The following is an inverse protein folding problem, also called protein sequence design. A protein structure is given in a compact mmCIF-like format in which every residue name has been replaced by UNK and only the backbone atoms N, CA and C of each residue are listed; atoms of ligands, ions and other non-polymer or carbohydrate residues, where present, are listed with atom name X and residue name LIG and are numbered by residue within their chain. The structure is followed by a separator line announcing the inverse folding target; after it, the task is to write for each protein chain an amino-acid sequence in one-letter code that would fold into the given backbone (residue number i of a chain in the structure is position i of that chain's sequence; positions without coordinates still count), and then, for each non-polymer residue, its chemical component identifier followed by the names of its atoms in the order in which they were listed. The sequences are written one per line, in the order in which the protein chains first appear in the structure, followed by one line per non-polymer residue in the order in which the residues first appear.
data_IF_482594692811
#
_entry.id   IF_482594692811
#
_cell.length_a   1.000
_cell.length_b   1.000
_cell.length_c   1.000
_cell.angle_alpha   90.00
_cell.angle_beta   90.00
_cell.angle_gamma   90.00
#
_symmetry.space_group_name_H-M   'P 1'
#
loop_
_entity.id
_entity.type
_entity.pdbx_description
1 polymer ?
#
# COMPACT_ATOMS: atom_id res chain seq x y z
N UNK A 1 -9.96 -10.31 10.05
CA UNK A 1 -10.79 -8.73 10.63
C UNK A 1 -10.93 -8.75 11.75
N UNK A 2 -10.55 -7.58 12.50
CA UNK A 2 -11.64 -7.60 14.10
C UNK A 2 -13.11 -7.20 13.16
N UNK A 3 -13.47 -6.82 14.58
CA UNK A 3 -15.27 -6.43 14.58
C UNK A 3 -14.75 -5.15 14.58
N UNK A 4 -13.86 -4.10 14.82
CA UNK A 4 -14.15 -2.74 14.95
C UNK A 4 -14.00 -2.65 13.41
N UNK A 5 -12.78 -3.24 12.48
CA UNK A 5 -12.28 -2.95 11.23
C UNK A 5 -13.03 -3.03 10.21
N UNK A 6 -14.15 -4.10 10.45
CA UNK A 6 -15.75 -4.45 10.11
C UNK A 6 -16.10 -3.20 10.22
N UNK A 7 -16.73 -2.78 10.55
CA UNK A 7 -17.65 -1.57 11.31
C UNK A 7 -16.73 -0.26 9.86
N UNK A 8 -15.52 -0.17 10.33
CA UNK A 8 -14.88 0.61 9.24
C UNK A 8 -15.05 0.93 8.35
N UNK A 9 -14.90 -0.24 7.64
CA UNK A 9 -14.93 -0.85 6.00
C UNK A 9 -16.61 -0.44 5.58
N UNK A 10 -17.31 -0.81 6.10
CA UNK A 10 -18.93 -0.67 6.39
C UNK A 10 -18.90 1.25 6.38
N UNK A 11 -18.58 1.48 7.07
CA UNK A 11 -18.89 3.48 7.18
C UNK A 11 -17.92 3.70 5.94
N UNK A 12 -17.09 3.10 5.50
CA UNK A 12 -16.39 4.02 4.23
C UNK A 12 -16.89 3.71 2.93
N UNK A 13 -17.99 2.41 2.99
CA UNK A 13 -19.04 2.29 1.56
C UNK A 13 -20.24 2.92 1.45
N UNK A 14 -20.72 3.28 2.89
CA UNK A 14 -21.63 4.32 3.25
C UNK A 14 -21.39 6.02 3.20
N UNK A 15 -19.90 6.22 3.46
CA UNK A 15 -19.63 7.41 3.17
C UNK A 15 -19.16 7.81 1.65
N UNK A 16 -18.65 7.21 1.21
CA UNK A 16 -18.24 7.26 -0.26
C UNK A 16 -19.43 6.72 -1.31
N UNK A 17 -20.57 6.02 -1.01
CA UNK A 17 -21.72 5.96 -1.38
C UNK A 17 -21.40 4.74 -3.09
N UNK A 18 -22.13 5.04 -4.02
CA UNK A 18 -22.38 4.41 -5.47
C UNK A 18 -20.99 5.19 -6.12
N UNK A 19 -20.21 6.15 -5.62
CA UNK A 19 -19.06 6.67 -6.84
C UNK A 19 -17.61 5.99 -6.95
N UNK A 20 -17.99 5.16 -5.43
CA UNK A 20 -16.85 4.04 -5.56
C UNK A 20 -16.51 2.87 -5.25
N UNK A 21 -15.82 2.27 -5.36
CA UNK A 21 -16.07 0.45 -5.39
C UNK A 21 -15.05 0.51 -4.47
N UNK A 22 -15.88 -0.09 -3.02
CA UNK A 22 -14.42 -0.51 -2.48
C UNK A 22 -14.52 -1.83 -2.16
N UNK A 23 -13.03 -1.82 -2.30
CA UNK A 23 -12.84 -3.40 -2.20
C UNK A 23 -11.59 -3.83 -0.64
N UNK A 24 -12.01 -5.24 -0.39
CA UNK A 24 -11.17 -5.59 0.75
C UNK A 24 -10.37 -6.63 -0.34
N UNK A 25 -9.25 -7.17 -0.62
CA UNK A 25 -8.88 -7.85 -1.16
C UNK A 25 -8.23 -9.37 -0.15
N UNK A 26 -7.62 -10.81 -0.42
CA UNK A 26 -7.55 -11.57 -0.22
C UNK A 26 -6.76 -12.55 -0.60
N UNK A 27 -6.14 -13.42 -0.38
CA UNK A 27 -5.37 -14.85 -0.54
C UNK A 27 -5.87 -16.13 -1.31
N UNK A 28 -7.51 -16.02 -0.93
CA UNK A 28 -8.26 -17.31 -0.66
C UNK A 28 -8.73 -17.95 -1.97
N UNK A 29 -8.53 -18.94 -2.43
CA UNK A 29 -8.04 -19.42 -3.89
C UNK A 29 -9.52 -18.82 -4.91
N UNK A 30 -11.07 -19.33 -3.52
CA UNK A 30 -12.19 -19.28 -4.31
C UNK A 30 -12.64 -18.22 -4.28
N UNK A 31 -11.84 -16.89 -3.81
CA UNK A 31 -12.81 -15.87 -2.90
C UNK A 31 -12.63 -14.66 -4.36
N UNK A 32 -14.32 -14.44 -4.52
CA UNK A 32 -13.90 -13.29 -5.70
C UNK A 32 -13.25 -11.76 -5.51
N UNK A 33 -12.73 -11.25 -4.05
CA UNK A 33 -11.63 -10.72 -3.87
C UNK A 33 -10.49 -11.05 -3.80
N UNK A 34 -9.68 -12.39 -4.27
CA UNK A 34 -8.58 -12.71 -4.21
C UNK A 34 -7.72 -11.84 -4.80
N UNK A 35 -6.71 -11.23 -4.71
CA UNK A 35 -5.58 -10.37 -5.13
C UNK A 35 -5.14 -10.80 -6.63
N UNK A 36 -5.25 -12.41 -7.23
CA UNK A 36 -4.95 -12.41 -8.01
C UNK A 36 -5.64 -12.35 -9.25
N UNK A 37 -7.28 -11.92 -9.34
CA UNK A 37 -8.03 -11.41 -10.11
C UNK A 37 -7.83 -9.97 -10.49
N UNK A 38 -7.29 -9.12 -9.81
CA UNK A 38 -6.71 -8.15 -10.16
C UNK A 38 -5.35 -7.47 -10.71
N UNK A 39 -4.33 -8.21 -10.07
CA UNK A 39 -3.12 -8.04 -10.41
C UNK A 39 -2.63 -8.96 -10.86
N UNK A 40 -2.00 -9.64 -11.61
CA UNK A 40 -0.90 -11.14 -11.97
C UNK A 40 -0.05 -11.16 -11.15
N UNK A 41 0.15 -12.94 -10.62
CA UNK A 41 1.18 -13.07 -10.14
C UNK A 41 2.50 -12.87 -10.49
N UNK A 42 2.89 -11.85 -11.63
CA UNK A 42 3.98 -11.50 -12.04
C UNK A 42 4.33 -10.36 -11.52
N UNK A 43 3.29 -9.85 -10.65
CA UNK A 43 3.63 -8.43 -9.62
C UNK A 43 4.73 -8.96 -8.18
N UNK A 44 4.67 -10.11 -8.20
CA UNK A 44 4.94 -10.47 -6.99
C UNK A 44 6.07 -11.52 -6.82
N UNK A 45 6.90 -11.48 -5.98
CA UNK A 45 7.65 -12.50 -5.63
C UNK A 45 7.11 -13.64 -4.98
N UNK A 46 7.99 -15.01 -5.61
CA UNK A 46 8.04 -16.04 -4.78
C UNK A 46 7.65 -16.65 -3.49
N UNK A 47 8.13 -15.88 -2.74
CA UNK A 47 7.51 -15.64 -1.05
C UNK A 47 6.25 -15.36 -1.05
N UNK A 48 5.70 -14.21 -1.51
CA UNK A 48 4.46 -14.07 -1.49
C UNK A 48 3.16 -15.11 -2.24
N UNK A 49 3.72 -15.54 -3.55
CA UNK A 49 2.98 -16.31 -4.39
C UNK A 49 3.06 -17.68 -3.99
N UNK A 50 3.86 -18.58 -3.08
CA UNK A 50 3.84 -19.24 -2.74
C UNK A 50 3.57 -19.67 -1.16
N UNK A 51 3.22 -18.26 -0.43
CA UNK A 51 2.62 -17.77 1.04
C UNK A 51 3.78 -18.20 2.03
N UNK A 52 4.70 -18.39 1.63
CA UNK A 52 5.66 -18.82 2.57
C UNK A 52 6.78 -17.57 3.69
N UNK A 53 5.91 -16.59 3.46
CA UNK A 53 5.89 -15.20 4.46
C UNK A 53 6.08 -15.60 5.36
N UNK A 54 7.30 -15.21 6.25
CA UNK A 54 7.69 -15.62 7.68
C UNK A 54 7.35 -14.25 8.97
N UNK A 55 7.65 -14.66 10.14
CA UNK A 55 7.90 -13.10 11.21
C UNK A 55 6.72 -12.60 11.80
N UNK A 56 6.73 -11.82 13.04
CA UNK A 56 5.75 -11.13 13.25
C UNK A 56 4.67 -10.04 12.81
N UNK A 57 5.14 -10.24 11.59
CA UNK A 57 4.82 -8.62 10.79
C UNK A 57 4.19 -9.54 9.30
N UNK A 58 4.42 -10.49 9.08
CA UNK A 58 4.57 -11.43 7.87
C UNK A 58 2.95 -10.62 7.04
N UNK A 59 1.78 -10.84 7.61
CA UNK A 59 0.71 -10.20 6.95
C UNK A 59 0.56 -8.45 6.94
N UNK A 60 1.46 -7.84 7.53
CA UNK A 60 1.77 -6.47 7.32
C UNK A 60 2.31 -6.06 6.14
N UNK A 61 3.81 -7.32 5.88
CA UNK A 61 4.39 -7.16 4.97
C UNK A 61 3.88 -7.30 3.63
N UNK A 62 3.09 -8.34 3.68
CA UNK A 62 2.49 -9.43 2.44
C UNK A 62 1.20 -8.32 1.65
N UNK A 63 0.58 -7.25 2.39
CA UNK A 63 -0.57 -6.29 2.47
C UNK A 63 0.59 -4.96 1.93
N UNK A 64 1.49 -4.80 1.91
CA UNK A 64 2.37 -3.66 1.82
C UNK A 64 2.98 -4.18 0.19
N UNK A 65 3.26 -5.71 -0.17
CA UNK A 65 3.60 -6.00 -1.49
C UNK A 65 2.53 -5.80 -2.34
N UNK A 66 0.88 -5.94 -1.92
CA UNK A 66 -0.34 -6.18 -2.60
C UNK A 66 -0.77 -4.54 -3.11
N UNK A 67 -0.56 -3.39 -1.98
CA UNK A 67 -1.20 -2.45 -2.19
C UNK A 67 -0.06 -2.14 -3.80
N UNK A 68 1.41 -1.69 -3.61
CA UNK A 68 1.61 -0.57 -4.48
C UNK A 68 1.58 -1.67 -5.99
N UNK A 69 1.37 -2.44 -6.49
CA UNK A 69 0.69 -3.23 -7.41
C UNK A 69 -1.28 -2.68 -7.92
N UNK A 70 -1.53 -2.86 -7.19
CA UNK A 70 -2.83 -2.10 -7.16
C UNK A 70 -3.26 -1.05 -7.11
N UNK A 71 -2.44 0.00 -6.72
CA UNK A 71 -2.51 1.35 -7.19
C UNK A 71 -2.19 1.65 -8.41
N UNK A 72 -1.08 1.14 -9.46
CA UNK A 72 0.10 1.44 -10.32
C UNK A 72 -1.71 0.90 -11.07
N UNK A 73 -1.72 -0.30 -10.89
CA UNK A 73 -2.64 -0.89 -11.78
C UNK A 73 -4.24 -0.73 -12.39
N UNK A 74 -5.02 0.27 -10.90
CA UNK A 74 -6.26 0.49 -10.93
C UNK A 74 -6.13 1.91 -10.50
N UNK A 75 -5.02 2.95 -10.16
CA UNK A 75 -4.92 4.16 -9.42
C UNK A 75 -6.08 4.02 -8.04
N UNK A 76 -6.48 5.11 -7.56
CA UNK A 76 -7.70 5.49 -6.72
C UNK A 76 -6.56 5.15 -5.39
N UNK A 77 -7.55 4.60 -4.20
CA UNK A 77 -6.76 4.94 -3.22
C UNK A 77 -6.48 2.64 -2.17
N UNK A 78 -5.45 3.28 -1.76
CA UNK A 78 -5.41 2.31 -0.77
C UNK A 78 -5.36 2.94 0.61
N UNK A 79 -6.47 1.57 1.60
CA UNK A 79 -6.50 2.26 2.96
C UNK A 79 -6.26 1.17 3.67
N UNK A 80 -5.57 0.91 4.84
CA UNK A 80 -5.14 0.10 5.85
C UNK A 80 -6.85 0.05 6.42
N UNK A 81 -7.38 -1.52 7.05
CA UNK A 81 -9.07 -1.52 7.39
C UNK A 81 -9.28 -0.77 8.82
N UNK A 82 -7.64 -0.54 9.55
CA UNK A 82 -8.05 0.28 10.63
C UNK A 82 -8.41 1.65 10.94
N UNK A 83 -8.00 2.28 9.42
CA UNK A 83 -8.44 3.82 8.95
C UNK A 83 -9.53 4.60 8.80
N UNK A 84 -9.77 4.98 10.21
CA UNK A 84 -11.28 5.43 10.05
C UNK A 84 -11.81 6.66 8.84
N UNK A 85 -12.43 6.52 7.73
CA UNK A 85 -12.83 7.28 6.94
C UNK A 85 -13.58 8.91 7.92
N UNK A 86 -13.07 10.34 8.08
CA UNK A 86 -13.74 10.92 8.66
C UNK A 86 -14.73 11.89 7.63
N UNK A 87 -14.15 11.97 5.99
CA UNK A 87 -14.59 12.55 4.99
C UNK A 87 -14.27 11.79 3.42
N UNK A 88 -15.34 12.28 2.82
CA UNK A 88 -15.14 11.89 1.29
C UNK A 88 -13.75 11.75 0.90
N UNK A 89 -13.52 11.16 0.20
CA UNK A 89 -11.96 10.79 -0.64
C UNK A 89 -11.92 11.44 -2.12
N UNK A 90 -13.28 11.76 -2.59
CA UNK A 90 -12.75 13.22 -3.77
C UNK A 90 -12.08 14.36 -3.34
N UNK A 91 -13.04 14.78 -2.57
CA UNK A 91 -12.10 16.06 -1.90
C UNK A 91 -10.89 16.27 -1.43
N UNK A 92 -10.92 15.14 -1.07
CA UNK A 92 -8.90 15.06 -0.43
C UNK A 92 -8.26 14.44 -1.63
N UNK A 93 -8.55 13.84 -2.54
CA UNK A 93 -7.06 12.94 -3.18
C UNK A 93 -7.88 13.36 -4.70
N UNK A 94 -8.97 12.66 -4.72
CA UNK A 94 -9.30 12.22 -6.45
C UNK A 94 -9.71 13.51 -7.17
N UNK A 95 -10.03 14.94 -6.68
CA UNK A 95 -10.51 15.96 -7.13
C UNK A 95 -8.87 16.52 -7.82
N UNK A 96 -7.48 16.03 -6.89
CA UNK A 96 -6.87 16.95 -7.07
C UNK A 96 -5.77 15.45 -8.58
N UNK A 97 -6.15 14.61 -7.84
CA UNK A 97 -5.82 13.44 -9.10
C UNK A 97 -5.81 13.02 -10.35
N UNK A 98 -7.49 13.29 -10.41
CA UNK A 98 -8.24 13.15 -11.53
C UNK A 98 -7.78 14.36 -12.56
N UNK A 99 -8.29 16.01 -12.08
CA UNK A 99 -8.03 17.17 -13.00
C UNK A 99 -6.78 16.72 -13.83
N UNK A 100 -7.39 16.89 -15.39
CA UNK A 100 -6.24 16.93 -16.38
C UNK A 100 -5.10 17.93 -16.04
N UNK A 101 -5.33 19.07 -15.40
CA UNK A 101 -3.97 19.77 -15.56
C UNK A 101 -3.15 20.02 -14.24
N UNK A 102 -3.41 18.95 -13.43
CA UNK A 102 -2.73 18.80 -11.87
C UNK A 102 -1.72 18.04 -12.07
N UNK A 103 -0.42 18.56 -11.56
CA UNK A 103 0.61 18.27 -11.69
C UNK A 103 0.93 16.56 -10.60
N UNK A 104 0.07 16.53 -9.58
CA UNK A 104 -0.31 15.69 -8.52
C UNK A 104 -0.31 14.50 -9.41
N UNK A 105 0.71 13.29 -9.03
CA UNK A 105 0.81 11.53 -9.52
C UNK A 105 0.62 11.07 -8.13
N UNK A 106 0.43 11.29 -6.92
CA UNK A 106 0.27 10.63 -5.62
C UNK A 106 -0.06 11.77 -4.59
N UNK A 107 -0.98 11.06 -3.41
CA UNK A 107 -1.31 11.64 -2.30
C UNK A 107 -0.94 10.45 -1.29
N UNK A 108 0.02 10.99 -0.04
CA UNK A 108 0.44 10.59 0.77
C UNK A 108 0.16 11.32 2.12
N UNK A 109 0.01 10.51 3.52
CA UNK A 109 0.02 11.17 4.41
C UNK A 109 1.76 11.51 5.02
N UNK A 110 2.19 12.64 5.05
CA UNK A 110 3.96 12.80 5.44
C UNK A 110 4.09 12.96 6.61
N UNK A 111 4.29 11.80 7.57
CA UNK A 111 4.88 12.07 9.02
C UNK A 111 6.21 13.57 9.30
N UNK A 112 5.64 14.46 9.58
CA UNK A 112 6.44 15.36 10.82
C UNK A 112 7.36 14.47 11.79
N UNK A 113 9.09 15.03 11.17
CA UNK A 113 9.66 14.42 11.97
C UNK A 113 11.07 14.08 11.49
N UNK A 114 12.38 13.70 12.38
CA UNK A 114 13.15 12.72 11.90
C UNK A 114 13.44 11.16 12.19
N UNK A 115 12.10 10.66 11.66
CA UNK A 115 12.08 9.31 11.48
C UNK A 115 13.24 8.04 11.45
N UNK A 116 14.09 8.71 10.50
CA UNK A 116 15.22 8.14 9.39
C UNK A 116 16.32 9.30 9.40
N UNK A 117 17.33 9.21 9.10
CA UNK A 117 18.83 9.84 9.18
C UNK A 117 18.47 10.95 7.97
N UNK A 118 17.87 10.86 7.43
CA UNK A 118 17.22 11.84 6.68
C UNK A 118 15.74 12.38 6.88
N UNK A 119 15.51 13.63 6.30
CA UNK A 119 14.19 14.44 6.50
C UNK A 119 13.28 13.55 5.28
N UNK A 120 11.87 13.59 5.95
CA UNK A 120 11.08 13.00 5.16
C UNK A 120 10.37 11.52 5.37
N UNK A 121 9.84 11.46 5.83
CA UNK A 121 8.63 9.44 5.83
C UNK A 121 7.57 10.29 5.62
N UNK A 122 6.50 9.13 4.96
CA UNK A 122 5.28 9.12 4.44
C UNK A 122 4.68 7.82 4.86
N UNK A 123 3.35 7.95 6.04
CA UNK A 123 3.10 7.02 5.99
C UNK A 123 2.35 5.99 5.17
N UNK A 124 2.66 4.60 5.37
CA UNK A 124 2.31 3.74 4.23
C UNK A 124 0.87 3.17 4.36
N UNK A 125 0.04 3.25 5.52
CA UNK A 125 -1.05 3.15 5.63
C UNK A 125 -2.02 3.55 5.16
N UNK A 126 -2.06 4.51 4.53
CA UNK A 126 -2.95 5.08 3.17
C UNK A 126 -2.28 6.33 2.32
N UNK A 127 -2.17 5.70 1.25
CA UNK A 127 -1.80 5.98 -0.53
C UNK A 127 -3.14 6.52 -1.41
N UNK A 128 -2.58 7.72 -2.04
CA UNK A 128 -3.67 7.79 -3.37
C UNK A 128 -2.72 7.28 -4.37
N UNK A 129 -3.01 7.06 -5.76
CA UNK A 129 -2.58 7.28 -6.91
C UNK A 129 -3.19 7.31 -8.32
N UNK A 130 -2.71 7.98 -9.52
CA UNK A 130 -2.80 8.30 -10.69
C UNK A 130 -2.25 6.66 -11.21
N UNK A 131 -3.34 5.83 -11.98
CA UNK A 131 -2.94 5.09 -12.39
C UNK A 131 -1.80 5.04 -13.51
N UNK A 132 -0.80 4.03 -13.60
CA UNK A 132 0.17 4.06 -14.21
C UNK A 132 1.34 5.39 -13.52
N UNK A 133 1.10 5.31 -12.40
CA UNK A 133 1.87 6.48 -11.36
C UNK A 133 3.74 5.73 -11.40
N UNK A 134 4.74 6.28 -12.07
CA UNK A 134 5.97 5.82 -12.08
C UNK A 134 6.54 6.03 -10.57
N UNK A 135 6.06 6.87 -9.88
CA UNK A 135 6.81 7.08 -8.14
C UNK A 135 6.34 5.60 -7.35
N UNK A 136 4.83 5.03 -8.05
CA UNK A 136 4.45 3.78 -7.04
C UNK A 136 5.06 2.79 -7.67
N UNK A 137 5.34 2.53 -9.34
CA UNK A 137 6.01 1.51 -10.00
C UNK A 137 7.73 1.35 -8.94
N UNK A 138 8.17 2.20 -9.30
CA UNK A 138 9.52 2.45 -8.63
C UNK A 138 9.66 2.05 -7.00
N UNK A 139 8.53 2.13 -6.38
CA UNK A 139 8.66 2.11 -5.09
C UNK A 139 8.05 0.75 -4.96
N UNK A 140 7.63 -0.26 -6.18
CA UNK A 140 6.97 -1.70 -6.26
C UNK A 140 8.26 -2.29 -6.72
N UNK A 141 9.34 -1.94 -7.55
CA UNK A 141 10.25 -2.64 -7.75
C UNK A 141 11.38 -2.25 -6.85
N UNK A 142 11.88 -1.51 -6.31
CA UNK A 142 12.80 -1.39 -4.94
C UNK A 142 12.24 -2.21 -3.88
N UNK A 143 10.83 -2.28 -3.44
CA UNK A 143 10.41 -3.10 -2.43
C UNK A 143 10.48 -4.70 -2.71
N UNK A 144 10.76 -5.28 -3.77
CA UNK A 144 10.84 -6.58 -4.67
C UNK A 144 12.02 -7.02 -4.49
N UNK A 145 13.35 -6.34 -4.32
CA UNK A 145 14.58 -6.29 -4.66
C UNK A 145 14.79 -6.75 -3.14
N UNK A 146 14.26 -5.64 -1.84
CA UNK A 146 14.50 -6.25 -0.93
C UNK A 146 14.25 -7.51 0.03
N UNK A 147 13.09 -8.11 -0.48
CA UNK A 147 12.43 -9.61 -0.52
C UNK A 147 13.32 -10.44 -1.41
N UNK A 148 14.09 -10.39 -2.09
CA UNK A 148 14.56 -11.03 -3.50
C UNK A 148 15.30 -12.16 -2.65
N UNK A 149 15.13 -13.39 -2.34
CA UNK A 149 15.41 -14.79 -1.93
C UNK A 149 15.33 -14.55 -0.32
N UNK A 150 14.16 -13.80 -0.09
CA UNK A 150 13.63 -13.94 1.36
C UNK A 150 12.55 -14.37 2.13
N UNK A 151 12.35 -14.64 2.94
CA UNK A 151 11.09 -15.34 3.80
C UNK A 151 10.48 -14.12 4.58
N UNK A 152 11.30 -12.99 5.52
CA UNK A 152 11.31 -12.24 5.96
C UNK A 152 11.74 -10.92 6.08
N UNK A 153 11.42 -10.11 6.70
CA UNK A 153 11.99 -8.42 6.84
C UNK A 153 13.43 -8.17 8.06
N UNK A 154 14.21 -9.19 8.55
CA UNK A 154 15.17 -9.62 8.89
C UNK A 154 16.16 -9.18 8.33
N UNK A 155 17.09 -8.05 8.83
CA UNK A 155 18.39 -7.53 8.84
C UNK A 155 18.12 -6.31 7.00
N UNK A 156 16.73 -6.12 6.97
CA UNK A 156 16.34 -5.81 5.59
C UNK A 156 17.06 -3.97 5.43
N UNK A 157 17.33 -3.40 7.34
CA UNK A 157 18.35 -2.48 7.65
C UNK A 157 19.61 -2.65 7.22
N UNK A 158 20.30 -3.57 7.04
CA UNK A 158 21.52 -3.94 6.17
C UNK A 158 22.09 -4.23 5.46
N UNK A 159 20.50 -3.98 4.01
CA UNK A 159 20.68 -4.10 2.80
C UNK A 159 21.46 -2.83 2.39
N UNK A 160 22.29 -2.80 1.50
CA UNK A 160 22.82 -1.53 0.36
C UNK A 160 22.13 -0.77 0.17
N UNK A 161 20.75 -1.19 -0.48
CA UNK A 161 19.61 -0.56 -0.83
C UNK A 161 19.17 0.33 -0.40
N UNK A 162 19.47 0.37 1.31
CA UNK A 162 18.72 0.96 2.30
C UNK A 162 19.68 1.50 3.58
N UNK A 163 20.57 1.73 3.04
CA UNK A 163 21.81 1.99 4.11
C UNK A 163 21.87 3.43 4.02
N UNK A 164 21.55 4.37 3.36
CA UNK A 164 21.61 5.92 3.31
C UNK A 164 20.29 6.23 3.84
N UNK A 165 19.48 5.58 3.72
CA UNK A 165 17.95 5.94 4.51
C UNK A 165 18.29 5.57 6.09
N UNK A 166 18.99 4.91 6.38
CA UNK A 166 19.07 4.38 8.38
C UNK A 166 18.37 4.48 8.92
N UNK A 167 18.28 4.01 10.43
CA UNK A 167 17.60 4.61 11.08
C UNK A 167 18.00 5.98 11.48
N UNK A 168 17.08 6.71 12.11
CA UNK A 168 17.21 7.86 13.24
C UNK A 168 18.17 7.58 13.71
N UNK A 169 18.87 8.22 14.61
CA UNK A 169 20.07 8.27 15.89
C UNK A 169 19.15 8.69 16.84
N UNK A 170 18.73 7.35 17.76
CA UNK A 170 17.90 8.14 18.44
C UNK A 170 19.30 8.62 20.12
#
# INVERSE_FOLDING_TARGET
MYPSYQQTVVDWVRKLGRSWTVRIVDLAEDSPNNVYKFVGRGWFLECFNQQTMNGPHAAQHAADLVRLPLLYVHGGVWMDVGNMLLMHLDHRFCDALSAHHSPYEMGAWVISGQVRKQWGSFGNYMLAARKGDAFIENCHNGYKELWKGRTNAEDFHKLPLIQDIGLAHG
#
